data_IF_225473071277
#
_entry.id   IF_225473071277
#
_cell.length_a   1.000
_cell.length_b   1.000
_cell.length_c   1.000
_cell.angle_alpha   90.00
_cell.angle_beta   90.00
_cell.angle_gamma   90.00
#
_symmetry.space_group_name_H-M   'P 1'
#
loop_
_entity.id
_entity.type
_entity.pdbx_description
1 polymer ?
#
# COMPACT_ATOMS: atom_id res chain seq x y z
N UNK A 1 12.15 -15.51 -0.48
CA UNK A 1 12.46 -14.43 -0.93
C UNK A 1 14.31 -14.27 -0.16
N UNK A 2 14.90 -14.25 -0.91
CA UNK A 2 16.85 -14.04 -0.88
C UNK A 2 17.49 -12.76 -0.84
N UNK A 3 18.29 -12.11 0.20
CA UNK A 3 18.87 -10.94 -0.34
C UNK A 3 20.41 -11.39 -0.80
N UNK A 4 20.72 -10.05 -1.85
CA UNK A 4 22.37 -10.64 -2.60
C UNK A 4 22.98 -9.10 -2.73
N UNK A 5 23.76 -9.36 -1.77
CA UNK A 5 24.41 -7.82 -2.33
C UNK A 5 25.64 -8.47 -3.55
N UNK A 6 25.70 -7.54 -4.09
CA UNK A 6 26.41 -7.25 -5.55
C UNK A 6 27.80 -8.71 -5.25
N UNK A 7 27.79 -9.72 -6.33
CA UNK A 7 28.74 -10.44 -7.12
C UNK A 7 28.52 -11.32 -5.55
N UNK A 8 27.70 -11.35 -4.16
CA UNK A 8 27.97 -12.12 -3.19
C UNK A 8 27.08 -13.57 -3.38
N UNK A 9 27.17 -14.31 -2.71
CA UNK A 9 26.20 -15.58 -1.98
C UNK A 9 25.15 -15.40 -1.76
N UNK A 10 23.55 -15.47 -1.74
CA UNK A 10 22.66 -15.35 -1.43
C UNK A 10 22.80 -15.53 -0.06
N UNK A 11 22.32 -14.48 0.49
CA UNK A 11 22.08 -13.83 2.62
C UNK A 11 20.44 -13.78 2.69
N UNK A 12 20.50 -14.06 3.98
CA UNK A 12 19.33 -13.73 4.30
C UNK A 12 18.76 -12.50 4.19
N UNK A 13 17.66 -11.98 4.20
CA UNK A 13 17.26 -10.76 3.94
C UNK A 13 17.40 -10.34 5.57
N UNK A 14 17.58 -10.72 6.50
CA UNK A 14 18.11 -10.36 8.09
C UNK A 14 19.15 -9.80 7.63
N UNK A 15 20.29 -9.51 7.44
CA UNK A 15 21.21 -9.21 7.09
C UNK A 15 21.42 -7.49 6.47
N UNK A 16 20.46 -7.03 5.50
CA UNK A 16 20.20 -5.61 5.30
C UNK A 16 19.67 -5.01 6.03
N UNK A 17 18.91 -5.79 7.31
CA UNK A 17 17.87 -5.30 7.86
C UNK A 17 18.73 -4.79 8.99
N UNK A 18 19.48 -5.34 9.63
CA UNK A 18 20.72 -5.33 10.66
C UNK A 18 21.04 -4.10 10.42
N UNK A 19 22.25 -3.66 9.36
CA UNK A 19 22.34 -2.35 9.41
C UNK A 19 21.51 -1.19 8.82
N UNK A 20 20.58 -1.28 8.23
CA UNK A 20 19.55 -0.32 8.30
C UNK A 20 19.12 -0.22 9.71
N UNK A 21 19.02 -0.97 10.96
CA UNK A 21 18.62 -0.69 12.59
C UNK A 21 20.01 0.09 12.84
N UNK A 22 20.90 -0.34 12.49
CA UNK A 22 22.13 0.36 12.97
C UNK A 22 21.86 2.10 12.93
N UNK A 23 21.60 1.98 11.35
CA UNK A 23 21.44 3.56 10.20
C UNK A 23 20.89 4.46 11.62
N UNK A 24 19.53 3.53 11.45
CA UNK A 24 18.45 4.56 12.57
C UNK A 24 18.89 4.91 13.62
N UNK A 25 19.30 3.78 14.27
CA UNK A 25 20.09 4.37 15.78
C UNK A 25 21.54 5.17 15.68
N UNK A 26 22.18 5.36 15.06
CA UNK A 26 22.92 6.40 14.81
C UNK A 26 22.02 7.75 14.35
N UNK A 27 20.75 7.24 13.65
CA UNK A 27 20.54 8.71 13.31
C UNK A 27 20.09 9.17 14.49
N UNK A 28 19.43 8.86 15.61
CA UNK A 28 18.60 8.90 16.57
C UNK A 28 19.45 9.49 17.93
N UNK A 29 20.96 9.17 17.61
CA UNK A 29 21.96 9.53 18.76
C UNK A 29 22.68 10.96 18.05
N UNK A 30 22.22 11.21 16.63
CA UNK A 30 22.68 12.60 16.38
C UNK A 30 21.06 13.58 16.06
N UNK A 31 19.99 13.10 16.48
CA UNK A 31 19.07 13.68 16.22
C UNK A 31 18.87 15.34 17.16
N UNK A 32 19.02 16.21 16.21
CA UNK A 32 19.27 17.97 16.62
C UNK A 32 17.60 18.24 17.30
N UNK A 33 16.31 17.58 16.71
CA UNK A 33 14.92 17.90 16.94
C UNK A 33 13.85 16.99 17.26
N UNK A 34 13.17 17.07 17.82
CA UNK A 34 11.77 15.91 17.44
C UNK A 34 11.65 15.39 16.15
N UNK A 35 11.52 16.52 15.14
CA UNK A 35 11.18 15.54 13.62
C UNK A 35 12.19 14.81 13.61
N UNK A 36 13.76 14.76 13.42
CA UNK A 36 14.23 14.08 13.11
C UNK A 36 14.65 12.57 14.05
N UNK A 37 14.39 13.05 15.22
CA UNK A 37 14.05 11.75 16.09
C UNK A 37 12.68 10.88 15.89
N UNK A 38 11.46 11.75 15.77
CA UNK A 38 10.59 10.94 15.55
C UNK A 38 10.45 9.97 13.63
N UNK A 39 11.55 10.60 12.69
CA UNK A 39 11.88 9.92 11.74
C UNK A 39 12.33 9.10 11.64
N UNK A 40 13.58 9.31 12.83
CA UNK A 40 14.23 7.73 12.98
C UNK A 40 13.90 6.54 13.95
N UNK A 41 12.70 7.07 14.95
CA UNK A 41 12.15 6.16 15.39
C UNK A 41 10.74 5.68 14.59
N UNK A 42 10.18 6.03 13.74
CA UNK A 42 9.27 5.15 12.55
C UNK A 42 10.47 4.72 11.49
N UNK A 43 11.17 4.67 10.84
CA UNK A 43 12.38 3.95 10.02
C UNK A 43 12.75 3.25 10.66
N UNK A 44 13.03 3.05 12.28
CA UNK A 44 13.63 2.07 12.45
C UNK A 44 12.02 0.98 13.20
N UNK A 45 11.12 1.40 13.30
CA UNK A 45 10.46 0.60 13.75
C UNK A 45 10.02 -0.21 12.44
N UNK A 46 9.61 0.64 11.66
CA UNK A 46 9.23 -0.18 10.08
C UNK A 46 10.54 -1.52 10.14
N UNK A 47 11.59 -1.42 10.29
CA UNK A 47 13.06 -2.13 9.99
C UNK A 47 12.73 -3.53 10.81
N UNK A 48 12.79 -3.17 12.21
CA UNK A 48 12.56 -3.85 13.21
C UNK A 48 10.88 -4.48 12.94
N UNK A 49 9.93 -4.43 12.45
CA UNK A 49 8.74 -5.21 11.85
C UNK A 49 9.02 -5.85 10.69
N UNK A 50 9.37 -5.55 10.01
CA UNK A 50 10.69 -6.27 8.59
C UNK A 50 11.76 -7.48 9.40
N UNK A 51 12.19 -7.34 10.60
CA UNK A 51 12.98 -8.62 11.09
C UNK A 51 12.44 -9.50 12.25
N UNK A 52 10.61 -8.79 12.34
CA UNK A 52 9.53 -9.59 13.15
C UNK A 52 10.28 -9.35 14.65
N UNK A 53 11.05 -8.60 14.95
CA UNK A 53 11.40 -7.79 16.80
C UNK A 53 10.27 -6.68 16.89
N UNK A 54 8.98 -6.97 16.89
CA UNK A 54 8.24 -6.77 17.61
C UNK A 54 8.13 -6.02 18.88
N UNK A 55 8.79 -6.44 19.88
CA UNK A 55 8.95 -5.98 20.99
C UNK A 55 9.71 -4.07 20.83
N UNK A 56 10.47 -4.71 20.15
CA UNK A 56 11.47 -3.34 19.66
C UNK A 56 10.76 -2.16 18.50
N UNK A 57 10.13 -2.73 17.46
CA UNK A 57 8.88 -1.84 16.64
C UNK A 57 8.16 -1.22 17.48
N UNK A 58 7.63 -1.91 18.57
CA UNK A 58 6.08 -1.42 19.27
C UNK A 58 6.58 0.15 20.15
N UNK A 59 8.01 -0.33 20.59
CA UNK A 59 8.50 0.48 21.72
C UNK A 59 9.04 1.95 20.76
N UNK A 60 9.44 1.76 19.73
CA UNK A 60 9.94 2.77 18.50
C UNK A 60 8.44 3.53 18.18
N UNK A 61 7.47 2.79 17.82
CA UNK A 61 6.11 3.04 17.18
C UNK A 61 5.31 4.39 18.49
N UNK A 62 5.44 3.41 19.62
CA UNK A 62 5.40 4.46 20.77
C UNK A 62 5.86 5.39 20.99
N UNK A 63 6.93 6.04 20.62
CA UNK A 63 7.88 7.19 20.17
C UNK A 63 7.25 8.40 19.42
N UNK A 64 6.58 7.96 18.37
CA UNK A 64 5.87 8.79 17.15
C UNK A 64 4.49 9.48 17.64
N UNK A 65 4.54 10.70 17.88
CA UNK A 65 2.93 10.98 17.37
C UNK A 65 2.42 10.66 16.38
N UNK A 66 1.01 10.64 16.65
CA UNK A 66 -0.03 9.85 15.74
C UNK A 66 -0.22 10.86 14.40
N UNK A 67 -0.09 12.02 14.63
CA UNK A 67 -0.11 13.36 13.21
C UNK A 67 1.41 13.32 13.20
N UNK A 68 2.28 12.54 13.03
CA UNK A 68 3.55 13.00 12.65
C UNK A 68 3.57 12.58 11.20
N UNK A 69 4.40 13.23 10.28
CA UNK A 69 4.44 12.98 8.77
C UNK A 69 5.88 13.26 8.61
N UNK A 70 6.78 11.98 8.21
CA UNK A 70 7.92 12.61 7.34
C UNK A 70 8.34 12.27 5.77
N UNK A 71 8.26 13.42 5.13
CA UNK A 71 7.67 12.81 3.81
C UNK A 71 9.15 13.08 2.98
N UNK A 72 9.19 12.69 1.46
CA UNK A 72 10.09 13.70 0.44
C UNK A 72 9.01 14.42 -0.21
N UNK A 73 9.52 15.34 -0.95
CA UNK A 73 8.71 16.61 -1.09
C UNK A 73 9.55 16.52 -2.79
N UNK A 74 8.69 16.17 -3.18
CA UNK A 74 8.59 16.48 -4.94
C UNK A 74 8.70 17.89 -5.43
N UNK A 75 9.66 17.70 -6.18
CA UNK A 75 9.77 19.48 -7.56
C UNK A 75 9.42 18.71 -8.84
N UNK A 76 7.99 19.31 -9.11
CA UNK A 76 7.55 19.21 -10.28
C UNK A 76 8.26 19.26 -11.65
N UNK A 77 9.03 20.11 -11.55
CA UNK A 77 9.68 21.04 -12.53
C UNK A 77 10.91 20.03 -12.96
N UNK A 78 11.36 18.93 -12.30
CA UNK A 78 12.83 18.65 -12.10
C UNK A 78 12.29 16.92 -12.26
N UNK A 79 12.27 16.12 -13.92
CA UNK A 79 11.67 14.90 -13.97
C UNK A 79 12.47 13.97 -13.09
N UNK A 80 13.47 13.91 -12.57
CA UNK A 80 14.31 13.23 -11.10
C UNK A 80 13.45 13.28 -10.03
N UNK A 81 13.11 13.94 -9.65
CA UNK A 81 12.67 14.25 -8.17
C UNK A 81 10.77 14.28 -8.06
N UNK A 82 10.15 14.80 -9.35
CA UNK A 82 8.97 14.66 -9.23
C UNK A 82 8.17 13.71 -8.66
N UNK A 83 6.70 13.46 -8.31
CA UNK A 83 6.48 12.14 -8.24
C UNK A 83 5.94 11.53 -9.81
N UNK A 84 6.89 10.52 -10.22
CA UNK A 84 6.65 9.84 -11.23
C UNK A 84 5.25 9.74 -11.49
N UNK A 85 4.78 8.89 -10.85
CA UNK A 85 3.38 8.26 -10.68
C UNK A 85 2.10 9.23 -10.95
N UNK A 86 2.34 10.28 -10.03
CA UNK A 86 1.22 11.66 -10.13
C UNK A 86 1.89 12.43 -11.97
N UNK A 87 2.69 12.46 -12.14
CA UNK A 87 3.13 13.17 -13.53
C UNK A 87 2.78 12.22 -14.90
N UNK A 88 2.89 10.88 -14.58
CA UNK A 88 2.17 9.81 -15.54
C UNK A 88 0.40 9.74 -15.70
N UNK A 89 -0.08 10.28 -14.45
CA UNK A 89 -1.71 10.49 -14.71
C UNK A 89 -1.72 11.83 -14.74
N UNK A 90 -1.92 12.92 -14.29
CA UNK A 90 -1.89 14.25 -14.42
C UNK A 90 -3.11 14.78 -15.63
N UNK A 91 -3.12 14.06 -16.16
CA UNK A 91 -4.22 13.84 -17.24
C UNK A 91 -3.36 14.83 -18.77
N UNK A 92 -2.48 15.72 -18.10
CA UNK A 92 -1.31 16.02 -19.62
C UNK A 92 -0.43 15.97 -18.68
N UNK A 93 0.65 15.28 -19.36
CA UNK A 93 0.96 14.71 -20.61
C UNK A 93 0.33 13.03 -20.62
N UNK A 94 -0.02 12.83 -19.92
CA UNK A 94 -0.92 11.45 -19.99
C UNK A 94 -1.83 10.94 -18.92
N UNK A 95 -2.72 9.84 -19.44
CA UNK A 95 -3.62 9.54 -18.40
C UNK A 95 -3.11 7.57 -18.72
N UNK A 96 -1.81 7.42 -17.91
CA UNK A 96 -1.46 6.01 -18.20
C UNK A 96 -2.02 4.81 -17.57
N UNK A 97 -2.72 4.95 -16.84
CA UNK A 97 -3.49 4.12 -15.54
C UNK A 97 -4.82 4.90 -15.08
N UNK A 98 -6.32 3.53 -14.30
CA UNK A 98 -6.99 3.75 -14.12
C UNK A 98 -7.01 3.64 -12.77
N UNK A 99 -8.03 3.96 -11.91
CA UNK A 99 -8.20 3.14 -10.70
C UNK A 99 -9.22 1.96 -10.70
N UNK A 100 -10.32 2.15 -11.79
CA UNK A 100 -11.28 0.85 -11.98
C UNK A 100 -10.78 -0.66 -11.92
N UNK A 101 -11.49 -1.57 -11.53
CA UNK A 101 -11.50 -2.45 -11.23
C UNK A 101 -9.82 -3.07 -9.94
N UNK A 102 -9.95 -1.66 -9.08
CA UNK A 102 -9.77 -1.76 -7.75
C UNK A 102 -10.03 -1.56 -6.58
N UNK A 103 -9.65 -1.98 -5.78
CA UNK A 103 -10.18 -1.50 -4.55
C UNK A 103 -10.30 0.05 -3.91
N UNK A 104 -9.67 0.84 -4.53
CA UNK A 104 -9.81 2.47 -4.47
C UNK A 104 -10.39 3.18 -5.56
N UNK A 105 -10.62 2.42 -6.64
CA UNK A 105 -11.84 2.38 -7.57
C UNK A 105 -12.75 2.63 -7.42
N UNK A 106 -13.72 3.14 -8.38
CA UNK A 106 -14.97 2.62 -8.49
C UNK A 106 -15.54 1.31 -8.63
N UNK A 107 -16.94 0.87 -8.31
CA UNK A 107 -17.42 -0.46 -8.93
C UNK A 107 -18.08 0.33 -10.19
N UNK A 108 -17.16 -1.07 -10.90
CA UNK A 108 -17.48 -0.67 -12.53
C UNK A 108 -18.85 -0.91 -12.64
N UNK A 109 -19.18 1.04 -13.58
CA UNK A 109 -20.58 0.71 -13.98
C UNK A 109 -20.89 0.60 -15.13
N UNK A 110 -22.33 -0.13 -15.27
CA UNK A 110 -22.93 -1.06 -16.04
C UNK A 110 -22.95 -0.36 -17.73
N UNK A 111 -22.47 0.87 -17.90
CA UNK A 111 -21.87 0.83 -19.17
C UNK A 111 -20.40 0.59 -19.35
N UNK A 112 -19.19 0.53 -18.61
CA UNK A 112 -18.44 -0.01 -19.07
C UNK A 112 -18.46 -1.64 -19.57
N UNK A 113 -19.51 -2.19 -19.37
CA UNK A 113 -20.23 -3.43 -19.86
C UNK A 113 -19.84 -3.87 -21.56
N UNK A 114 -20.26 -2.25 -21.96
CA UNK A 114 -20.21 -2.37 -23.45
C UNK A 114 -18.96 -1.76 -24.39
N UNK A 115 -17.79 -1.42 -23.42
CA UNK A 115 -16.52 -1.37 -23.63
C UNK A 115 -15.50 -2.49 -23.51
N UNK A 116 -15.52 -3.57 -22.70
CA UNK A 116 -15.13 -4.85 -22.93
C UNK A 116 -15.88 -5.58 -23.90
N UNK A 117 -14.69 -6.44 -24.89
CA UNK A 117 -14.71 -6.70 -26.20
C UNK A 117 -15.64 -8.31 -25.27
N UNK A 118 -16.73 -8.87 -26.44
CA UNK A 118 -17.31 -9.93 -26.67
C UNK A 118 -17.33 -11.01 -25.37
N UNK A 119 -18.65 -10.96 -24.92
CA UNK A 119 -18.71 -11.95 -23.86
C UNK A 119 -18.29 -10.73 -21.85
N UNK A 120 -19.06 -9.44 -22.38
CA UNK A 120 -18.43 -8.90 -20.66
C UNK A 120 -19.90 -9.51 -19.79
N UNK A 121 -20.01 -10.86 -20.13
CA UNK A 121 -21.53 -11.22 -19.48
C UNK A 121 -21.62 -11.82 -18.46
N UNK A 122 -19.70 -12.03 -18.16
CA UNK A 122 -19.58 -13.08 -17.21
C UNK A 122 -18.86 -12.26 -15.81
N UNK A 123 -18.78 -11.10 -15.90
CA UNK A 123 -18.42 -10.54 -14.90
C UNK A 123 -19.65 -10.01 -13.88
N UNK A 124 -19.17 -10.14 -12.51
CA UNK A 124 -20.27 -9.44 -11.39
C UNK A 124 -20.86 -8.30 -11.87
N UNK A 125 -22.45 -7.79 -11.79
CA UNK A 125 -22.64 -6.89 -11.47
C UNK A 125 -22.15 -5.87 -10.77
N UNK A 126 -21.69 -5.99 -9.33
CA UNK A 126 -20.43 -5.34 -8.16
C UNK A 126 -19.25 -6.81 -8.25
N UNK A 127 -18.13 -5.85 -8.46
CA UNK A 127 -16.81 -6.52 -8.58
C UNK A 127 -16.78 -6.53 -6.77
N UNK A 128 -16.75 -7.55 -6.38
CA UNK A 128 -16.18 -7.47 -4.69
C UNK A 128 -14.70 -7.13 -4.54
N UNK A 129 -14.80 -6.65 -3.33
CA UNK A 129 -13.55 -5.38 -3.21
C UNK A 129 -13.36 -4.34 -3.54
N UNK A 130 -14.43 -3.44 -4.66
CA UNK A 130 -13.55 -2.61 -5.27
C UNK A 130 -14.84 -0.93 -4.60
N UNK A 131 -14.92 -0.31 -5.16
CA UNK A 131 -15.92 0.81 -4.31
C UNK A 131 -15.62 1.67 -3.14
N UNK A 132 -14.69 1.15 -2.62
CA UNK A 132 -14.79 1.58 -1.21
C UNK A 132 -14.96 3.10 -0.99
N UNK A 133 -14.21 3.95 -1.92
CA UNK A 133 -14.41 5.34 -1.44
C UNK A 133 -15.93 6.00 -1.54
N UNK A 134 -16.64 5.17 -2.73
CA UNK A 134 -17.88 5.69 -2.81
C UNK A 134 -18.91 5.06 -1.51
N UNK A 135 -18.59 4.29 -1.09
CA UNK A 135 -19.06 3.56 0.21
C UNK A 135 -18.61 4.21 1.79
N UNK A 136 -17.48 4.95 1.97
CA UNK A 136 -17.38 5.39 2.81
C UNK A 136 -16.71 7.14 2.51
N UNK A 137 -16.87 7.50 1.66
CA UNK A 137 -15.83 9.12 1.63
C UNK A 137 -14.90 9.20 2.17
N UNK A 138 -13.89 8.20 2.46
CA UNK A 138 -12.38 8.31 2.27
C UNK A 138 -11.43 8.68 1.91
N UNK A 139 -11.17 10.49 2.18
CA UNK A 139 -10.64 11.28 1.40
C UNK A 139 -9.27 10.77 0.95
N UNK A 140 -8.66 9.50 1.79
CA UNK A 140 -7.40 8.98 1.11
C UNK A 140 -7.36 8.38 -0.22
N UNK A 141 -8.57 7.95 -0.52
CA UNK A 141 -8.94 7.28 -1.53
C UNK A 141 -9.79 7.77 -2.22
N UNK A 142 -10.03 8.90 -2.36
CA UNK A 142 -10.54 9.73 -3.02
C UNK A 142 -10.35 10.30 -4.83
N UNK A 143 -11.62 9.22 -5.32
CA UNK A 143 -11.13 10.07 -7.25
C UNK A 143 -11.85 10.41 -7.73
N UNK A 144 -11.55 10.76 -9.01
CA UNK A 144 -12.56 11.28 -9.53
C UNK A 144 -12.18 11.12 -11.29
N UNK A 145 -13.09 11.42 -12.42
CA UNK A 145 -12.68 11.27 -13.67
C UNK A 145 -13.07 12.72 -13.95
N UNK A 146 -12.15 12.80 -15.99
CA UNK A 146 -13.07 14.21 -16.50
C UNK A 146 -13.60 13.99 -17.42
N UNK A 147 -15.26 14.37 -17.69
CA UNK A 147 -15.91 13.78 -18.45
C UNK A 147 -15.72 14.10 -20.02
N UNK A 148 -14.91 15.16 -20.23
CA UNK A 148 -14.52 15.94 -21.94
C UNK A 148 -13.07 14.64 -22.24
N UNK A 149 -12.00 13.80 -21.45
CA UNK A 149 -11.11 12.97 -21.37
C UNK A 149 -11.52 11.69 -20.49
N UNK A 150 -12.17 10.81 -21.10
CA UNK A 150 -13.18 9.73 -20.45
C UNK A 150 -12.05 8.45 -20.77
N UNK A 151 -11.30 8.23 -21.60
CA UNK A 151 -9.79 6.95 -21.59
C UNK A 151 -8.69 7.67 -21.43
N UNK A 152 -7.86 6.83 -20.84
CA UNK A 152 -6.58 6.45 -20.99
C UNK A 152 -5.91 7.02 -21.85
N UNK A 153 -5.00 7.24 -21.67
CA UNK A 153 -4.38 7.42 -23.15
C UNK A 153 -3.59 5.97 -24.38
N UNK A 154 -3.65 5.13 -23.45
CA UNK A 154 -3.64 3.62 -24.54
C UNK A 154 -5.33 3.18 -23.97
N UNK A 155 -4.72 2.20 -25.33
CA UNK A 155 -6.01 1.22 -25.44
C UNK A 155 -5.50 -0.22 -25.54
N UNK A 156 -5.88 -1.19 -24.94
CA UNK A 156 -5.36 -2.53 -24.30
C UNK A 156 -5.69 -3.25 -25.88
N UNK A 157 -4.65 -4.06 -26.18
CA UNK A 157 -5.07 -5.33 -27.51
C UNK A 157 -6.32 -5.96 -26.97
N UNK A 158 -7.42 -5.87 -28.02
CA UNK A 158 -8.23 -7.09 -27.63
C UNK A 158 -9.58 -6.60 -26.19
N UNK A 159 -9.02 -5.34 -25.81
CA UNK A 159 -9.92 -4.59 -24.70
C UNK A 159 -10.50 -2.98 -24.96
N UNK A 160 -9.90 -2.15 -26.13
CA UNK A 160 -10.53 -0.86 -26.75
C UNK A 160 -9.99 -0.05 -25.78
N UNK A 161 -10.61 1.27 -25.62
CA UNK A 161 -10.18 2.60 -25.19
C UNK A 161 -10.66 2.04 -23.95
N UNK A 162 -9.56 2.53 -22.89
CA UNK A 162 -10.22 1.99 -21.05
C UNK A 162 -10.53 3.29 -20.45
N UNK A 163 -11.66 3.19 -19.97
CA UNK A 163 -12.35 4.25 -18.68
C UNK A 163 -11.04 4.95 -18.14
N UNK A 164 -11.08 6.05 -17.97
CA UNK A 164 -10.03 6.58 -17.02
C UNK A 164 -10.39 7.56 -15.90
N UNK A 165 -9.77 7.05 -14.70
CA UNK A 165 -10.30 7.80 -13.39
C UNK A 165 -8.57 8.00 -12.33
N UNK A 166 -8.48 8.74 -11.51
CA UNK A 166 -7.36 8.77 -11.24
C UNK A 166 -7.29 9.59 -9.58
N UNK A 167 -7.15 9.19 -8.66
CA UNK A 167 -6.73 10.21 -7.25
C UNK A 167 -6.92 11.59 -7.37
N UNK A 168 -7.71 11.87 -6.32
CA UNK A 168 -8.26 13.41 -6.31
C UNK A 168 -6.52 14.44 -5.88
N UNK A 169 -5.94 13.26 -5.18
CA UNK A 169 -4.85 14.07 -4.62
C UNK A 169 -3.38 14.03 -5.18
N UNK A 170 -3.80 12.96 -6.33
CA UNK A 170 -2.14 12.50 -7.10
C UNK A 170 -2.03 13.53 -8.53
N UNK A 171 -0.64 14.05 -7.99
CA UNK A 171 -0.34 14.66 -9.43
C UNK A 171 1.36 14.60 -8.99
N UNK A 172 2.06 15.64 -9.87
CA UNK A 172 3.43 15.36 -9.96
C UNK A 172 4.06 16.11 -8.38
N UNK A 173 3.42 17.18 -7.74
CA UNK A 173 4.12 17.45 -6.42
C UNK A 173 3.67 17.07 -5.42
N UNK A 174 2.69 15.76 -5.32
CA UNK A 174 2.31 14.82 -4.10
C UNK A 174 3.41 13.79 -3.71
N UNK A 175 3.69 14.52 -2.00
CA UNK A 175 4.60 13.96 -1.46
C UNK A 175 4.61 12.25 -0.78
N UNK A 176 5.77 12.07 -1.20
CA UNK A 176 6.00 10.32 -0.69
C UNK A 176 6.29 10.36 0.95
N UNK A 177 5.46 9.49 1.37
CA UNK A 177 5.59 9.50 3.18
C UNK A 177 6.52 8.52 3.72
N UNK A 178 7.46 8.77 4.22
CA UNK A 178 8.96 7.70 4.41
C UNK A 178 8.46 7.42 5.63
N UNK A 179 7.63 7.75 6.76
CA UNK A 179 6.99 7.17 7.84
C UNK A 179 6.36 8.19 8.60
N UNK A 180 5.00 7.80 8.90
CA UNK A 180 3.91 8.70 9.85
C UNK A 180 3.70 8.11 10.85
N UNK A 181 2.72 8.78 11.75
CA UNK A 181 2.46 8.37 13.31
C UNK A 181 0.98 7.56 12.92
N UNK A 182 0.33 7.57 11.68
CA UNK A 182 -1.08 6.81 11.66
C UNK A 182 -0.77 5.28 11.21
N UNK A 183 0.84 5.44 10.65
CA UNK A 183 1.57 3.49 10.40
C UNK A 183 2.32 3.11 11.39
N UNK A 184 3.03 4.22 12.44
CA UNK A 184 3.18 3.71 13.72
C UNK A 184 2.07 3.14 14.57
N UNK A 185 0.65 3.64 14.63
CA UNK A 185 -0.37 3.19 15.28
C UNK A 185 -1.04 1.56 14.81
N UNK A 186 -0.64 1.73 13.23
CA UNK A 186 -1.05 0.64 12.72
C UNK A 186 0.13 -0.42 13.23
N UNK A 187 1.22 -0.68 13.49
CA UNK A 187 2.05 -1.55 13.71
C UNK A 187 1.97 -1.64 15.21
N UNK A 188 1.17 -0.71 16.11
CA UNK A 188 1.08 -0.98 17.25
C UNK A 188 -0.43 -2.15 17.70
N UNK A 189 -1.02 -2.01 16.58
CA UNK A 189 -2.31 -2.68 16.17
C UNK A 189 -2.33 -3.89 15.72
N UNK A 190 -1.30 -3.87 14.70
CA UNK A 190 -0.75 -5.49 15.09
C UNK A 190 -0.35 -6.45 15.59
N UNK A 191 0.48 -5.73 16.71
CA UNK A 191 1.04 -6.09 17.97
C UNK A 191 -0.07 -6.48 18.75
N UNK A 192 -1.21 -5.69 19.11
CA UNK A 192 -1.88 -6.27 19.40
C UNK A 192 -2.89 -7.67 18.80
N UNK A 193 -3.18 -7.82 17.67
CA UNK A 193 -3.52 -8.63 17.09
C UNK A 193 -2.92 -9.75 17.14
N UNK A 194 -1.31 -9.54 17.29
CA UNK A 194 -0.37 -11.11 17.49
C UNK A 194 -0.46 -11.70 18.54
N UNK A 195 -0.89 -10.51 19.30
CA UNK A 195 -1.18 -11.29 21.23
C UNK A 195 -2.87 -11.14 21.09
N UNK A 196 -3.89 -11.62 20.59
CA UNK A 196 -5.12 -12.12 20.43
C UNK A 196 -5.90 -11.08 20.56
N UNK A 197 -5.44 -9.92 21.36
CA UNK A 197 -6.12 -9.04 21.66
C UNK A 197 -6.40 -7.98 20.69
N UNK A 198 -8.03 -8.49 20.27
CA UNK A 198 -8.63 -7.63 18.81
C UNK A 198 -9.52 -6.64 19.51
N UNK A 199 -9.91 -6.29 20.76
CA UNK A 199 -10.28 -5.33 21.18
C UNK A 199 -9.31 -3.99 21.34
N UNK A 200 -8.02 -4.30 21.90
CA UNK A 200 -7.32 -3.52 22.20
C UNK A 200 -6.08 -2.86 20.44
N UNK A 201 -6.70 -3.91 19.41
CA UNK A 201 -5.98 -3.62 17.92
C UNK A 201 -7.07 -2.41 17.09
N UNK A 202 -8.05 -2.68 17.50
CA UNK A 202 -9.72 -2.06 17.09
C UNK A 202 -9.59 -0.66 17.48
N UNK A 203 -9.29 -0.33 18.85
CA UNK A 203 -9.35 1.02 19.53
C UNK A 203 -8.44 1.98 18.61
N UNK A 204 -6.79 0.96 18.40
CA UNK A 204 -5.80 1.53 17.25
C UNK A 204 -6.32 2.14 16.44
N UNK A 205 -6.94 0.99 15.38
CA UNK A 205 -7.19 0.92 14.21
C UNK A 205 -8.39 2.18 13.55
N UNK A 206 -9.30 2.25 14.42
CA UNK A 206 -10.45 2.84 14.77
C UNK A 206 -10.00 4.30 15.22
N UNK A 207 -8.69 4.54 15.86
CA UNK A 207 -7.94 5.63 16.18
C UNK A 207 -7.40 6.72 14.81
N UNK A 208 -7.00 5.55 14.21
CA UNK A 208 -6.58 6.42 12.57
C UNK A 208 -7.66 6.60 11.58
N UNK A 209 -8.65 5.94 11.66
CA UNK A 209 -9.95 6.36 10.55
C UNK A 209 -10.70 7.69 11.49
N UNK A 210 -10.60 8.09 12.75
CA UNK A 210 -11.20 8.78 13.22
C UNK A 210 -10.39 10.36 12.82
N UNK A 211 -8.90 10.20 12.52
CA UNK A 211 -8.45 11.10 11.98
C UNK A 211 -8.89 12.09 10.74
N UNK A 212 -9.38 11.04 9.70
CA UNK A 212 -9.84 11.88 9.03
C UNK A 212 -11.41 11.87 8.22
N UNK A 213 -11.89 13.17 8.13
CA UNK A 213 -12.96 13.20 7.74
C UNK A 213 -13.80 12.60 6.41
N UNK A 214 -14.83 11.92 6.31
CA UNK A 214 -15.56 11.37 5.13
C UNK A 214 -16.46 12.23 4.57
N UNK A 215 -15.89 12.43 3.15
CA UNK A 215 -15.95 13.43 2.32
C UNK A 215 -17.78 13.14 1.68
N UNK A 216 -18.54 12.04 2.34
CA UNK A 216 -19.73 11.79 2.15
C UNK A 216 -20.73 11.99 3.12
N UNK A 217 -19.92 12.36 4.59
CA UNK A 217 -20.78 13.05 5.74
C UNK A 217 -20.26 14.34 6.77
N UNK A 218 -19.22 14.57 5.86
CA UNK A 218 -18.79 15.78 6.87
C UNK A 218 -18.15 15.73 7.99
N UNK A 219 -18.12 14.01 8.60
CA UNK A 219 -18.41 13.84 9.82
C UNK A 219 -16.51 12.70 10.26
N UNK A 220 -16.27 12.44 11.49
CA UNK A 220 -14.59 11.22 11.45
C UNK A 220 -15.51 9.94 10.46
N UNK A 221 -14.38 9.77 10.05
CA UNK A 221 -14.91 8.17 9.24
C UNK A 221 -15.83 7.09 10.38
N UNK A 222 -16.50 6.43 9.96
CA UNK A 222 -17.66 5.52 10.63
C UNK A 222 -16.22 4.63 10.89
N UNK A 223 -16.11 4.26 12.35
CA UNK A 223 -15.23 2.88 12.43
C UNK A 223 -15.69 2.12 12.34
N UNK A 224 -14.64 0.93 11.73
CA UNK A 224 -14.63 -0.44 11.33
C UNK A 224 -15.07 -1.41 12.69
N UNK A 225 -16.16 -2.00 12.57
CA UNK A 225 -16.96 -3.32 13.49
C UNK A 225 -15.96 -4.47 13.11
N UNK A 226 -15.22 -4.76 14.58
CA UNK A 226 -15.18 -6.35 14.35
C UNK A 226 -14.88 -6.84 15.98
N UNK A 227 -15.88 -8.30 15.87
CA UNK A 227 -16.19 -8.82 16.93
C UNK A 227 -15.86 -9.98 16.96
N UNK A 228 -14.37 -10.32 16.34
CA UNK A 228 -12.90 -11.16 16.57
C UNK A 228 -12.05 -11.30 15.96
N UNK A 229 -11.17 -11.87 16.42
CA UNK A 229 -9.50 -11.85 15.74
C UNK A 229 -9.33 -11.51 14.33
N UNK A 230 -10.50 -12.44 13.67
CA UNK A 230 -10.12 -12.57 11.95
C UNK A 230 -10.65 -11.55 11.52
N UNK A 231 -12.09 -10.69 12.29
CA UNK A 231 -12.33 -9.75 11.48
C UNK A 231 -11.73 -8.62 11.34
N UNK A 232 -10.58 -8.64 13.00
CA UNK A 232 -9.92 -7.25 13.50
C UNK A 232 -9.09 -7.40 12.58
N UNK A 233 -7.89 -8.64 12.20
CA UNK A 233 -6.88 -8.88 11.13
C UNK A 233 -7.26 -8.13 9.89
N UNK A 234 -8.49 -8.70 9.19
CA UNK A 234 -9.52 -7.99 8.13
C UNK A 234 -9.68 -6.28 8.02
N UNK A 235 -9.85 -5.74 9.06
CA UNK A 235 -9.73 -4.46 9.35
C UNK A 235 -8.27 -3.77 9.19
N UNK A 236 -7.29 -4.67 9.97
CA UNK A 236 -5.97 -3.87 10.05
C UNK A 236 -5.01 -3.88 8.69
N UNK A 237 -5.21 -4.96 7.66
CA UNK A 237 -5.26 -5.09 6.34
C UNK A 237 -5.70 -4.10 5.66
N UNK A 238 -6.58 -4.00 5.50
CA UNK A 238 -7.62 -2.65 4.85
C UNK A 238 -6.78 -1.63 5.21
N UNK A 239 -6.81 -1.01 6.73
CA UNK A 239 -6.53 0.49 6.91
C UNK A 239 -5.06 0.30 6.49
N UNK A 240 -4.39 -1.05 6.33
CA UNK A 240 -2.95 -0.58 6.05
C UNK A 240 -2.55 -0.88 4.46
N UNK A 241 -3.46 -0.88 4.14
CA UNK A 241 -3.66 -0.56 2.35
C UNK A 241 -3.80 0.60 1.87
N UNK A 242 -4.67 1.48 2.84
CA UNK A 242 -4.98 2.68 2.46
C UNK A 242 -4.10 3.64 2.88
N UNK A 243 -3.42 3.38 4.11
CA UNK A 243 -2.33 3.96 4.87
C UNK A 243 -1.08 4.07 3.72
N UNK A 244 -1.17 2.58 3.19
CA UNK A 244 0.33 2.43 2.93
C UNK A 244 0.08 2.62 1.15
N UNK A 245 -0.69 3.45 0.49
CA UNK A 245 -1.10 3.46 -0.63
C UNK A 245 -0.24 4.38 -1.49
N UNK A 246 0.58 3.79 -2.40
CA UNK A 246 1.84 4.34 -3.19
C UNK A 246 2.95 4.42 -2.54
N UNK A 247 3.17 4.00 -1.28
CA UNK A 247 4.25 4.93 -0.60
C UNK A 247 4.97 2.77 -0.23
N UNK A 248 4.90 1.82 -0.82
CA UNK A 248 5.95 0.98 -1.09
C UNK A 248 5.64 -0.13 -0.23
N UNK A 249 4.71 0.01 0.98
CA UNK A 249 4.16 -0.90 2.21
C UNK A 249 3.80 -1.99 2.03
N UNK A 250 2.68 -2.44 1.31
CA UNK A 250 1.90 -3.25 0.58
C UNK A 250 2.70 -4.54 0.07
N UNK A 251 3.43 -4.79 -0.24
CA UNK A 251 4.01 -6.22 -0.67
C UNK A 251 4.85 -6.85 0.30
N UNK A 252 5.83 -5.70 1.25
CA UNK A 252 6.08 -6.41 2.54
C UNK A 252 5.48 -6.74 3.49
N UNK A 253 4.24 -5.86 3.77
CA UNK A 253 2.86 -6.67 5.04
C UNK A 253 2.01 -8.13 4.25
N UNK A 254 2.11 -7.95 2.83
CA UNK A 254 1.24 -9.33 2.51
C UNK A 254 2.48 -10.43 2.80
N UNK A 255 3.66 -10.29 2.22
CA UNK A 255 4.78 -11.61 2.24
C UNK A 255 4.58 -11.88 3.86
N UNK A 256 4.59 -11.22 4.45
CA UNK A 256 5.11 -11.06 6.30
C UNK A 256 3.61 -11.69 6.37
N UNK A 257 2.34 -11.00 6.46
CA UNK A 257 1.01 -12.13 6.96
C UNK A 257 1.18 -13.03 6.28
N UNK A 258 1.35 -13.45 5.19
CA UNK A 258 1.56 -15.14 4.68
C UNK A 258 2.73 -15.51 5.32
N UNK A 259 3.69 -15.31 5.37
CA UNK A 259 4.12 -16.28 6.44
C UNK A 259 4.20 -16.43 7.85
N UNK A 260 2.98 -15.84 8.53
CA UNK A 260 2.63 -15.72 10.07
C UNK A 260 1.44 -16.44 10.03
N UNK A 261 0.86 -16.91 8.66
CA UNK A 261 -0.45 -17.36 8.47
C UNK A 261 -1.30 -16.37 9.07
N UNK A 262 -1.26 -14.73 9.18
CA UNK A 262 -2.46 -13.74 10.01
C UNK A 262 -3.62 -14.04 9.26
N UNK A 263 -4.79 -14.06 9.70
CA UNK A 263 -6.02 -14.47 9.47
C UNK A 263 -6.46 -12.97 9.28
N UNK A 264 -7.99 -13.51 8.61
CA UNK A 264 -8.56 -12.15 7.83
C UNK A 264 -8.05 -11.87 6.42
N UNK A 265 -8.80 -11.94 5.60
CA UNK A 265 -8.66 -11.41 4.67
C UNK A 265 -7.90 -9.90 3.99
N UNK A 266 -7.01 -9.89 2.78
CA UNK A 266 -7.16 -8.62 2.19
C UNK A 266 -8.32 -8.02 1.46
N UNK A 267 -8.18 -7.18 1.10
CA UNK A 267 -9.44 -6.03 1.05
C UNK A 267 -9.73 -6.70 -0.83
N UNK A 268 -8.35 -7.42 -1.50
CA UNK A 268 -8.49 -6.87 -2.92
C UNK A 268 -10.19 -7.86 -3.52
N UNK A 269 -10.30 -7.67 -4.82
CA UNK A 269 -11.28 -8.13 -5.78
C UNK A 269 -10.58 -10.16 -5.71
N UNK A 270 -11.38 -10.67 -5.62
CA UNK A 270 -10.76 -12.36 -5.77
C UNK A 270 -10.79 -12.34 -7.43
N UNK A 271 -9.56 -11.91 -7.63
CA UNK A 271 -9.44 -11.85 -9.63
C UNK A 271 -8.99 -13.24 -9.97
N UNK A 272 -8.53 -14.06 -9.20
CA UNK A 272 -7.69 -15.54 -9.45
C UNK A 272 -9.02 -16.55 -9.20
N UNK A 273 -10.30 -15.84 -8.88
CA UNK A 273 -11.54 -16.57 -8.78
C UNK A 273 -12.16 -15.92 -10.12
N UNK A 274 -12.39 -15.17 -10.63
CA UNK A 274 -12.84 -14.24 -11.54
C UNK A 274 -12.42 -13.81 -13.00
N UNK A 275 -10.83 -14.28 -12.91
CA UNK A 275 -10.52 -14.15 -14.38
C UNK A 275 -9.34 -14.89 -14.47
N UNK A 276 -9.29 -16.27 -15.46
CA UNK A 276 -8.40 -16.94 -16.27
C UNK A 276 -6.79 -16.25 -15.85
N UNK A 277 -6.33 -15.27 -16.79
CA UNK A 277 -5.37 -14.40 -16.36
C UNK A 277 -4.80 -14.79 -14.93
N UNK A 278 -5.55 -14.19 -14.55
CA UNK A 278 -5.01 -14.02 -12.75
C UNK A 278 -4.73 -15.62 -12.22
N UNK A 279 -5.67 -16.27 -12.58
CA UNK A 279 -5.56 -18.09 -12.16
C UNK A 279 -4.16 -18.43 -12.67
N UNK A 280 -3.95 -18.52 -13.89
CA UNK A 280 -2.52 -18.71 -14.23
C UNK A 280 -1.61 -18.16 -13.69
N UNK A 281 -1.51 -16.98 -13.33
CA UNK A 281 -0.44 -16.74 -12.65
C UNK A 281 -0.29 -16.23 -11.42
N UNK A 282 -0.28 -16.93 -10.12
CA UNK A 282 -0.98 -16.12 -8.95
C UNK A 282 0.02 -15.57 -8.81
N UNK A 283 -0.52 -14.46 -7.40
CA UNK A 283 0.00 -13.29 -6.87
C UNK A 283 1.27 -13.86 -6.11
N UNK A 284 2.47 -13.68 -6.48
CA UNK A 284 4.12 -13.78 -5.58
C UNK A 284 4.44 -12.95 -4.65
N UNK A 285 4.63 -13.23 -3.97
CA UNK A 285 5.64 -12.18 -2.53
C UNK A 285 7.00 -11.61 -2.82
N UNK A 286 7.50 -11.81 -3.69
CA UNK A 286 8.99 -11.84 -3.63
C UNK A 286 9.04 -11.29 -5.44
N UNK A 287 10.39 -10.79 -5.31
CA UNK A 287 10.90 -10.55 -6.63
C UNK A 287 11.44 -11.79 -7.33
N UNK A 288 11.26 -12.23 -8.52
CA UNK A 288 12.49 -12.83 -9.10
C UNK A 288 14.16 -12.15 -9.11
N UNK A 289 15.18 -12.95 -8.86
CA UNK A 289 16.55 -12.39 -9.38
C UNK A 289 16.82 -11.62 -10.73
N UNK A 290 17.07 -10.93 -10.80
CA UNK A 290 17.39 -10.41 -12.71
C UNK A 290 18.25 -11.62 -13.10
N UNK A 291 17.76 -11.71 -14.80
CA UNK A 291 18.88 -12.69 -14.91
C UNK A 291 20.20 -12.56 -15.48
N UNK A 292 20.13 -11.64 -15.79
CA UNK A 292 21.52 -11.04 -16.12
C UNK A 292 22.68 -11.13 -14.47
N UNK A 293 22.26 -11.34 -13.57
CA UNK A 293 22.74 -11.79 -12.04
C UNK A 293 22.85 -13.17 -12.28
N UNK A 294 21.82 -13.62 -12.54
CA UNK A 294 21.89 -15.35 -12.58
C UNK A 294 22.93 -15.62 -13.27
N UNK A 295 23.19 -15.26 -14.57
CA UNK A 295 23.89 -15.40 -15.65
C UNK A 295 25.71 -15.01 -15.13
N UNK A 296 25.64 -14.08 -14.21
CA UNK A 296 26.81 -13.58 -14.36
C UNK A 296 27.58 -13.88 -12.70
N UNK A 297 26.86 -13.99 -12.17
CA UNK A 297 27.00 -14.46 -10.21
C UNK A 297 27.32 -16.05 -10.23
N UNK A 298 28.90 -16.72 -10.04
CA UNK A 298 28.68 -18.23 -10.03
C UNK A 298 28.69 -18.50 -9.21
N UNK A 299 27.96 -17.84 -7.93
CA UNK A 299 27.41 -18.16 -6.38
C UNK A 299 25.52 -18.44 -6.69
N UNK A 300 25.28 -18.08 -8.01
CA UNK A 300 23.42 -18.43 -8.16
C UNK A 300 23.63 -19.89 -8.78
N UNK A 301 24.55 -20.35 -9.45
CA UNK A 301 24.38 -21.60 -10.35
C UNK A 301 23.86 -21.09 -11.77
N UNK A 302 24.63 -21.60 -12.62
CA UNK A 302 24.52 -21.73 -13.91
C UNK A 302 24.41 -22.92 -14.98
#
# INVERSE_FOLDING_TARGET
CQWLEAAGAPQPPSAALDNAEQHFTSALGAAANSTQSNAAYAGRAQVRVAKGDWGGALSDAAQVPPDFVFAVQPDPNFFNTRSRVGWANADEPYRQFTLLFTFFGEQAPSNIRSLLPLEASDLPVTIPGTGYYAESGDPRVAWHRIPDQPFANASLQGFGQVPWSNFTWLDPETPIHLGTGTEMLLYRAEGMLRDGNYAGGMELINQVRSMYISDNTGEPLAPWDAMSLEAAWTALKTERMIEGLLEGRRLVDLRRWAADGSPGEAPFPPWEELSPLFAEAPTATCFPIAENEVNRNPNLGG
#
